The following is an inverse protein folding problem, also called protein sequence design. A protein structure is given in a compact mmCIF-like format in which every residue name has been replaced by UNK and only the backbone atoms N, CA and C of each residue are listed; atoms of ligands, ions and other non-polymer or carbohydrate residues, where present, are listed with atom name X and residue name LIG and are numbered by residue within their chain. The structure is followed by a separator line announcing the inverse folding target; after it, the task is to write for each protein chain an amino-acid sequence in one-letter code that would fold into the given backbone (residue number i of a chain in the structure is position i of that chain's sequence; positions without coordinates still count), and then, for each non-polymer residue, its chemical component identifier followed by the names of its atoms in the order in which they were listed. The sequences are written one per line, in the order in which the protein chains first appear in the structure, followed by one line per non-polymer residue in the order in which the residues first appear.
data_IF_760553149122
#
_entry.id   IF_760553149122
#
_cell.length_a   1.000
_cell.length_b   1.000
_cell.length_c   1.000
_cell.angle_alpha   90.00
_cell.angle_beta   90.00
_cell.angle_gamma   90.00
#
_symmetry.space_group_name_H-M   'P 1'
#
loop_
_entity.id
_entity.type
_entity.pdbx_description
1 polymer ?
#
# COMPACT_ATOMS: atom_id res chain seq x y z
N UNK A 1 24.22 7.60 3.84
CA UNK A 1 22.41 7.61 3.19
C UNK A 1 21.92 8.26 4.49
N UNK A 2 21.19 7.85 5.69
CA UNK A 2 20.84 8.91 6.14
C UNK A 2 20.97 10.57 6.16
N UNK A 3 21.84 10.88 6.07
CA UNK A 3 22.13 12.22 6.55
C UNK A 3 21.53 13.11 5.04
N UNK A 4 22.38 12.35 3.74
CA UNK A 4 21.31 12.27 2.47
C UNK A 4 19.82 11.86 2.46
N UNK A 5 19.26 11.72 3.03
CA UNK A 5 17.57 11.21 3.23
C UNK A 5 17.09 12.47 3.95
N UNK A 6 17.58 12.81 5.07
CA UNK A 6 17.09 13.59 6.37
C UNK A 6 17.23 15.39 5.40
N UNK A 7 18.75 15.51 4.84
CA UNK A 7 18.32 16.27 4.12
C UNK A 7 17.53 16.44 2.77
N UNK A 8 16.85 15.50 2.10
CA UNK A 8 16.33 15.69 1.10
C UNK A 8 14.76 15.84 1.44
N UNK A 9 14.10 15.10 3.09
CA UNK A 9 13.10 14.80 4.10
C UNK A 9 13.11 16.58 4.24
N UNK A 10 14.24 17.32 4.33
CA UNK A 10 13.89 18.63 5.11
C UNK A 10 13.76 19.94 3.92
N UNK A 11 13.84 19.46 2.74
CA UNK A 11 13.57 19.95 1.29
C UNK A 11 12.46 20.05 1.14
N UNK A 12 11.96 18.76 1.40
CA UNK A 12 10.55 18.33 0.85
C UNK A 12 9.24 19.10 1.64
N UNK A 13 9.80 19.32 2.67
CA UNK A 13 8.72 19.62 3.90
C UNK A 13 8.66 20.91 3.65
N UNK A 14 9.43 21.65 3.14
CA UNK A 14 9.77 23.02 3.01
C UNK A 14 9.00 23.40 1.52
N UNK A 15 8.41 22.75 0.59
CA UNK A 15 7.74 22.52 -0.37
C UNK A 15 6.27 22.03 -0.26
N UNK A 16 5.85 21.69 0.61
CA UNK A 16 4.71 21.82 0.97
C UNK A 16 3.63 23.09 1.04
N UNK A 17 2.99 22.93 0.12
CA UNK A 17 1.72 24.31 -0.17
C UNK A 17 1.40 25.10 1.41
N UNK A 18 0.77 26.25 1.83
CA UNK A 18 0.17 26.44 2.45
C UNK A 18 -1.47 26.17 1.93
N UNK A 19 -2.52 25.32 2.78
CA UNK A 19 -3.57 24.86 2.58
C UNK A 19 -4.48 25.90 3.32
N UNK A 20 -5.22 25.68 2.55
CA UNK A 20 -7.21 26.79 3.01
C UNK A 20 -7.45 25.86 3.85
N UNK A 21 -8.53 26.73 4.68
CA UNK A 21 -9.32 26.36 5.34
C UNK A 21 -10.27 25.23 4.94
N UNK A 22 -10.40 25.78 3.85
CA UNK A 22 -11.30 24.90 2.60
C UNK A 22 -10.78 23.17 2.37
N UNK A 23 -9.45 23.29 2.47
CA UNK A 23 -8.46 22.60 2.10
C UNK A 23 -8.51 20.93 3.08
N UNK A 24 -8.44 21.72 4.42
CA UNK A 24 -8.25 21.21 5.24
C UNK A 24 -9.84 20.19 5.68
N UNK A 25 -11.20 20.87 5.31
CA UNK A 25 -12.21 20.13 5.01
C UNK A 25 -12.50 19.11 3.76
N UNK A 26 -11.80 18.92 3.42
CA UNK A 26 -11.80 17.83 2.32
C UNK A 26 -10.42 16.43 2.25
N UNK A 27 -10.78 15.39 1.84
CA UNK A 27 -9.71 14.67 2.04
C UNK A 27 -8.56 14.63 0.93
N UNK A 28 -7.67 13.98 0.86
CA UNK A 28 -6.59 14.28 -0.59
C UNK A 28 -7.00 13.78 -1.76
N UNK A 29 -8.11 12.76 -1.26
CA UNK A 29 -8.48 12.19 -2.84
C UNK A 29 -9.55 10.97 -2.35
N UNK A 30 -10.61 10.43 -3.23
CA UNK A 30 -11.23 9.27 -2.79
C UNK A 30 -12.33 8.74 -3.95
N UNK A 31 -12.13 7.31 -4.04
CA UNK A 31 -12.80 6.98 -5.40
C UNK A 31 -13.55 5.62 -5.16
N UNK A 32 -14.19 4.72 -5.95
CA UNK A 32 -14.93 4.04 -6.08
C UNK A 32 -14.39 3.23 -7.62
N UNK A 33 -13.73 2.06 -7.09
CA UNK A 33 -13.27 1.24 -8.17
C UNK A 33 -13.35 -0.65 -8.23
N UNK A 34 -13.65 -1.44 -9.21
CA UNK A 34 -13.13 -2.95 -8.89
C UNK A 34 -12.25 -2.85 -8.10
N UNK A 35 -12.47 -4.00 -7.03
CA UNK A 35 -11.52 -4.83 -6.41
C UNK A 35 -11.86 -6.30 -6.09
N UNK A 36 -11.00 -6.89 -5.46
CA UNK A 36 -10.90 -8.73 -4.96
C UNK A 36 -11.60 -8.24 -3.35
N UNK A 37 -12.72 -8.67 -2.75
CA UNK A 37 -12.70 -9.21 -1.56
C UNK A 37 -12.11 -10.45 -1.46
N UNK A 38 -12.45 -10.76 0.43
CA UNK A 38 -11.98 -12.04 0.51
C UNK A 38 -12.04 -13.59 -0.06
N UNK A 39 -13.08 -13.69 -0.36
CA UNK A 39 -14.08 -14.62 -1.15
C UNK A 39 -14.32 -14.43 -2.12
N UNK A 40 -14.59 -12.71 -3.23
CA UNK A 40 -15.58 -12.49 -4.22
C UNK A 40 -14.77 -11.57 -5.01
N UNK A 41 -15.23 -10.94 -5.83
CA UNK A 41 -15.33 -9.81 -6.56
C UNK A 41 -15.97 -8.90 -6.20
N UNK A 42 -15.61 -7.63 -5.74
CA UNK A 42 -16.33 -6.68 -5.44
C UNK A 42 -15.53 -5.11 -5.54
N UNK A 43 -15.63 -4.17 -4.71
CA UNK A 43 -15.44 -3.11 -5.15
C UNK A 43 -14.88 -2.17 -3.83
N UNK A 44 -13.83 -1.49 -4.24
CA UNK A 44 -13.64 -0.93 -3.03
C UNK A 44 -13.73 0.68 -3.27
N UNK A 45 -14.08 1.44 -1.79
CA UNK A 45 -14.61 2.68 -1.40
C UNK A 45 -13.33 3.28 -0.51
N UNK A 46 -12.10 4.08 -1.73
CA UNK A 46 -10.77 4.11 -0.61
C UNK A 46 -11.07 5.94 -0.49
N UNK A 47 -10.37 6.55 0.88
CA UNK A 47 -10.78 7.79 1.68
C UNK A 47 -9.44 8.14 1.69
N UNK A 48 -8.61 9.05 1.36
CA UNK A 48 -6.90 9.14 2.00
C UNK A 48 -7.12 10.54 2.79
N UNK A 49 -7.10 10.53 4.03
CA UNK A 49 -7.50 11.55 4.56
C UNK A 49 -6.30 12.16 4.80
N UNK A 50 -6.44 13.23 4.90
CA UNK A 50 -5.42 14.50 5.20
C UNK A 50 -5.00 14.56 6.92
N UNK A 51 -3.92 14.41 7.37
CA UNK A 51 -3.76 14.38 8.66
C UNK A 51 -2.22 14.99 9.09
N UNK A 52 -1.85 14.92 10.44
CA UNK A 52 -0.35 15.69 10.11
C UNK A 52 0.58 15.20 9.54
N UNK A 53 0.25 13.56 9.59
CA UNK A 53 1.24 12.57 8.78
C UNK A 53 2.34 12.41 9.52
N UNK A 54 3.33 11.31 9.08
CA UNK A 54 3.82 10.18 9.16
C UNK A 54 5.02 10.95 10.50
N UNK A 55 4.92 10.52 11.82
CA UNK A 55 5.69 10.70 12.63
C UNK A 55 7.26 9.97 12.25
N UNK A 56 7.47 9.06 11.88
CA UNK A 56 8.79 8.66 11.30
C UNK A 56 9.05 9.70 10.37
N UNK A 57 8.70 10.15 9.39
CA UNK A 57 8.78 10.91 8.28
C UNK A 57 9.37 12.39 8.53
N UNK A 58 8.10 12.91 10.08
CA UNK A 58 8.82 14.54 10.79
C UNK A 58 9.65 14.07 11.45
N UNK A 59 10.11 12.96 12.09
CA UNK A 59 11.32 12.97 13.05
C UNK A 59 12.54 13.30 12.83
N UNK A 60 13.53 12.75 13.52
CA UNK A 60 15.00 13.10 13.35
C UNK A 60 15.03 11.75 12.56
N UNK A 61 14.72 11.22 11.99
CA UNK A 61 15.15 9.73 10.97
C UNK A 61 14.68 9.91 9.53
N UNK A 62 13.89 11.41 9.29
CA UNK A 62 13.94 11.68 8.09
C UNK A 62 12.79 10.92 7.38
N UNK A 63 12.08 9.68 8.14
CA UNK A 63 11.12 9.13 7.20
C UNK A 63 11.78 7.99 6.27
N UNK A 64 10.64 6.79 5.43
CA UNK A 64 11.49 5.67 4.53
C UNK A 64 11.79 6.64 3.52
N UNK A 65 13.07 5.96 2.96
CA UNK A 65 13.89 6.42 1.73
C UNK A 65 12.88 6.42 0.30
N UNK A 66 11.60 5.83 0.16
CA UNK A 66 10.62 5.81 -0.85
C UNK A 66 9.31 6.68 -0.90
N UNK A 67 9.11 7.05 0.68
CA UNK A 67 7.64 7.33 0.75
C UNK A 67 7.84 8.78 1.07
N UNK A 68 7.02 9.39 -0.58
CA UNK A 68 6.60 10.63 -0.31
C UNK A 68 5.55 11.20 0.27
N UNK A 69 4.74 10.70 0.69
CA UNK A 69 3.35 10.51 1.30
C UNK A 69 3.26 12.06 2.35
N UNK A 70 4.13 12.21 3.20
CA UNK A 70 4.35 13.06 4.15
C UNK A 70 3.75 14.77 3.16
N UNK A 71 4.07 14.34 1.82
CA UNK A 71 3.96 15.81 0.90
C UNK A 71 2.69 16.32 1.34
N UNK A 72 1.31 15.69 1.26
CA UNK A 72 0.24 15.67 1.42
C UNK A 72 -0.61 15.88 2.78
N UNK A 73 0.25 15.86 3.20
CA UNK A 73 0.05 15.74 4.97
C UNK A 73 -0.34 17.31 5.24
N UNK A 74 -0.88 17.22 6.36
CA UNK A 74 -0.60 19.60 7.15
C UNK A 74 0.43 19.42 7.26
N UNK A 75 0.99 18.56 8.40
CA UNK A 75 2.12 18.84 9.45
C UNK A 75 2.35 19.11 10.40
N UNK A 76 0.92 20.15 10.82
CA UNK A 76 0.58 20.36 12.09
C UNK A 76 -0.42 19.80 12.61
N UNK A 77 -0.74 19.98 13.46
CA UNK A 77 -1.81 19.12 14.27
C UNK A 77 -3.31 19.76 13.90
N UNK A 78 -3.95 19.01 13.30
CA UNK A 78 -5.18 18.93 12.76
C UNK A 78 -6.33 18.59 13.76
N UNK A 79 -7.19 19.56 13.99
CA UNK A 79 -8.64 19.72 15.53
C UNK A 79 -9.50 18.20 14.41
N UNK A 80 -9.88 17.68 15.34
CA UNK A 80 -10.54 16.21 15.32
C UNK A 80 -11.86 17.04 14.18
N UNK A 81 -12.74 18.13 13.95
CA UNK A 81 -13.83 18.47 13.06
C UNK A 81 -13.51 18.51 12.08
N UNK A 82 -12.01 18.98 11.52
CA UNK A 82 -11.70 18.87 9.85
C UNK A 82 -11.52 17.44 9.41
N UNK A 83 -11.05 16.08 9.65
CA UNK A 83 -10.67 15.16 9.64
C UNK A 83 -12.20 14.25 9.36
N UNK A 84 -13.25 15.17 10.53
CA UNK A 84 -14.96 14.13 10.22
C UNK A 84 -15.60 14.93 9.29
N UNK A 85 -15.09 15.93 8.62
CA UNK A 85 -15.75 17.07 7.64
C UNK A 85 -14.75 16.22 6.42
N UNK A 86 -13.52 15.88 6.32
CA UNK A 86 -12.90 15.23 5.46
C UNK A 86 -13.46 13.75 5.19
N UNK A 87 -13.92 13.06 5.98
CA UNK A 87 -14.61 11.60 6.12
C UNK A 87 -16.25 11.71 5.52
N UNK A 88 -16.78 12.82 5.94
CA UNK A 88 -18.07 13.33 5.45
C UNK A 88 -18.41 13.66 4.33
N UNK A 89 -17.55 14.23 3.54
CA UNK A 89 -17.13 14.83 2.66
C UNK A 89 -17.45 13.62 1.25
N UNK A 90 -16.04 12.57 1.50
CA UNK A 90 -16.10 11.46 0.81
C UNK A 90 -17.34 10.72 1.00
N UNK A 91 -17.84 10.09 2.40
CA UNK A 91 -18.92 9.37 2.39
C UNK A 91 -19.77 10.00 2.02
N UNK A 92 -20.84 11.03 2.09
CA UNK A 92 -21.76 11.68 1.41
C UNK A 92 -21.89 11.46 0.15
N UNK A 93 -20.63 11.98 -0.21
CA UNK A 93 -20.37 11.85 -2.04
C UNK A 93 -20.66 10.28 -2.79
N UNK A 94 -19.97 9.69 -1.80
CA UNK A 94 -20.25 7.93 -2.58
C UNK A 94 -21.25 7.23 -1.85
N UNK A 95 -22.05 7.38 -0.46
CA UNK A 95 -22.92 6.54 -0.21
C UNK A 95 -24.09 5.78 -0.51
N UNK A 96 -24.81 6.43 -1.32
CA UNK A 96 -25.86 6.56 -1.85
C UNK A 96 -25.74 5.62 -3.00
N UNK A 97 -24.39 5.89 -4.07
CA UNK A 97 -23.84 4.63 -5.05
C UNK A 97 -23.49 3.34 -4.49
N UNK A 98 -23.05 3.28 -2.94
CA UNK A 98 -22.49 2.20 -2.57
C UNK A 98 -23.82 1.35 -2.37
N UNK A 99 -24.84 2.03 -1.72
CA UNK A 99 -25.95 1.31 -0.69
C UNK A 99 -26.81 0.78 -2.05
N UNK A 100 -26.64 0.94 -3.41
CA UNK A 100 -27.57 0.89 -4.56
C UNK A 100 -27.11 -0.39 -5.53
N UNK A 101 -25.77 -0.22 -5.37
CA UNK A 101 -24.38 -0.89 -5.98
C UNK A 101 -24.98 -2.57 -5.98
N UNK A 102 -25.07 -3.32 -7.17
CA UNK A 102 -25.02 -5.03 -7.19
C UNK A 102 -24.03 -5.86 -5.79
N UNK A 103 -22.79 -5.09 -6.17
CA UNK A 103 -21.82 -5.67 -5.62
C UNK A 103 -21.70 -5.02 -4.05
N UNK A 104 -20.80 -6.01 -3.01
CA UNK A 104 -20.42 -5.72 -1.68
C UNK A 104 -18.77 -4.67 -2.25
N UNK A 105 -18.77 -4.10 -1.13
CA UNK A 105 -17.57 -3.14 -0.80
C UNK A 105 -16.58 -3.64 0.24
N UNK A 106 -15.10 -3.04 -0.15
CA UNK A 106 -14.05 -3.05 0.93
C UNK A 106 -13.92 -1.52 1.09
N UNK A 107 -14.33 -1.03 2.41
CA UNK A 107 -13.52 0.57 2.74
C UNK A 107 -12.37 0.24 2.99
N UNK A 108 -11.42 1.18 2.48
CA UNK A 108 -10.17 1.45 2.88
C UNK A 108 -9.55 3.01 3.52
N UNK A 109 -9.23 2.94 4.48
CA UNK A 109 -8.82 4.36 4.94
C UNK A 109 -7.73 4.56 4.98
N UNK A 110 -7.07 5.60 4.88
CA UNK A 110 -5.63 5.99 4.67
C UNK A 110 -5.21 7.20 4.95
N UNK A 111 -4.04 7.47 5.34
CA UNK A 111 -3.56 8.92 5.81
C UNK A 111 -1.84 8.61 5.60
N UNK A 112 -1.16 9.87 5.63
CA UNK A 112 0.53 10.19 5.43
C UNK A 112 1.03 9.07 6.86
N UNK A 113 0.56 8.29 7.75
CA UNK A 113 1.68 7.63 8.58
C UNK A 113 0.14 6.60 9.26
N UNK A 114 -0.27 6.84 10.30
CA UNK A 114 -1.06 5.83 11.06
C UNK A 114 -2.20 6.02 11.54
N UNK A 115 -3.33 4.97 11.36
CA UNK A 115 -4.57 5.38 11.70
C UNK A 115 -5.01 5.24 13.02
N UNK A 116 -3.78 4.46 13.66
CA UNK A 116 -3.42 4.55 15.26
C UNK A 116 -3.23 4.86 15.86
N UNK A 117 -2.24 6.35 15.47
CA UNK A 117 -1.90 7.17 15.73
C UNK A 117 -2.42 8.45 16.46
N UNK A 118 -2.82 8.79 17.36
CA UNK A 118 -3.73 9.80 18.48
C UNK A 118 -3.08 10.82 17.46
N UNK A 119 -1.78 11.22 17.59
CA UNK A 119 -1.85 12.34 16.84
C UNK A 119 -2.26 13.06 15.57
N UNK A 120 -2.20 11.64 14.79
CA UNK A 120 -3.26 11.82 13.43
C UNK A 120 -4.71 11.30 13.19
N UNK A 121 -5.15 10.78 14.21
CA UNK A 121 -6.30 10.24 13.84
C UNK A 121 -6.84 10.01 15.51
N UNK A 122 -7.38 10.77 15.87
CA UNK A 122 -7.88 10.45 17.55
C UNK A 122 -8.90 9.52 17.70
N UNK A 123 -8.70 9.09 18.81
CA UNK A 123 -10.04 8.03 19.15
C UNK A 123 -11.60 8.38 19.18
N UNK A 124 -11.84 9.85 19.31
CA UNK A 124 -13.40 10.23 18.88
C UNK A 124 -13.24 10.10 17.36
N UNK A 125 -12.30 10.60 16.31
CA UNK A 125 -12.60 10.56 14.75
C UNK A 125 -12.64 9.10 14.44
N UNK A 126 -11.93 8.22 15.36
CA UNK A 126 -12.10 6.73 14.70
C UNK A 126 -13.53 6.09 15.49
N UNK A 127 -13.69 6.33 16.40
CA UNK A 127 -14.93 5.89 17.38
C UNK A 127 -16.03 6.34 16.16
N UNK A 128 -16.02 7.74 15.34
CA UNK A 128 -16.81 8.33 14.53
C UNK A 128 -17.45 7.84 12.84
N UNK A 129 -15.84 7.72 12.99
CA UNK A 129 -15.74 6.23 11.51
C UNK A 129 -16.28 5.49 11.57
N UNK A 130 -16.14 4.63 12.22
CA UNK A 130 -16.23 3.23 12.75
C UNK A 130 -18.34 2.90 12.93
N UNK A 131 -18.92 4.42 13.98
CA UNK A 131 -19.77 4.13 13.95
C UNK A 131 -20.68 4.52 12.06
N UNK A 132 -20.23 5.32 10.90
CA UNK A 132 -20.55 4.89 9.96
C UNK A 132 -20.65 3.96 9.52
N UNK A 133 -19.38 3.07 9.06
CA UNK A 133 -19.23 1.80 8.63
C UNK A 133 -20.33 1.02 9.22
N UNK A 134 -20.31 0.77 10.38
CA UNK A 134 -21.20 -0.15 11.05
C UNK A 134 -22.69 -0.21 10.38
N UNK A 135 -23.22 1.02 10.27
CA UNK A 135 -24.63 1.02 9.57
C UNK A 135 -24.82 0.78 8.11
N UNK A 136 -23.56 0.28 7.30
CA UNK A 136 -23.97 0.24 5.94
C UNK A 136 -23.63 -1.67 5.74
N UNK A 137 -24.23 -2.51 5.50
CA UNK A 137 -24.46 -3.63 5.48
C UNK A 137 -23.31 -3.98 3.97
N UNK A 138 -23.83 -3.08 2.55
CA UNK A 138 -22.90 -3.21 1.92
C UNK A 138 -21.28 -3.60 1.99
N UNK A 139 -21.27 -2.98 2.86
CA UNK A 139 -19.78 -2.48 3.39
C UNK A 139 -19.07 -3.86 4.34
N UNK A 140 -18.30 -4.81 3.56
CA UNK A 140 -18.26 -6.21 4.14
C UNK A 140 -16.61 -6.02 4.73
N UNK A 141 -16.04 -5.73 4.39
CA UNK A 141 -14.30 -5.31 4.66
C UNK A 141 -13.96 -3.70 4.74
N UNK A 142 -13.34 -3.74 5.97
CA UNK A 142 -12.62 -2.41 6.29
C UNK A 142 -10.99 -2.61 6.12
N UNK A 143 -10.15 -1.67 5.86
CA UNK A 143 -8.95 -1.67 5.72
C UNK A 143 -8.47 -0.09 6.31
N UNK A 144 -7.64 -0.66 7.28
CA UNK A 144 -6.80 0.61 7.94
C UNK A 144 -5.44 0.65 8.06
N UNK A 145 -4.47 1.40 7.94
CA UNK A 145 -3.26 1.26 7.44
C UNK A 145 -2.16 1.75 9.21
N UNK A 146 -1.71 1.26 9.45
CA UNK A 146 -0.74 1.36 10.92
C UNK A 146 0.55 1.21 11.22
N UNK A 147 1.63 1.84 11.49
CA UNK A 147 2.66 1.52 11.69
C UNK A 147 2.95 0.33 13.47
N UNK A 148 3.45 -0.26 13.52
CA UNK A 148 3.12 -1.81 14.05
C UNK A 148 3.23 -0.82 16.02
N UNK A 149 3.82 0.18 16.15
CA UNK A 149 4.21 0.97 17.17
C UNK A 149 3.18 1.63 17.95
N UNK A 150 1.72 2.11 17.13
CA UNK A 150 0.39 2.61 17.60
C UNK A 150 -0.25 1.24 17.48
N UNK A 151 0.26 0.43 17.44
CA UNK A 151 -1.26 -1.10 17.56
C UNK A 151 -1.45 -1.54 19.21
N UNK A 152 -2.37 -1.38 19.68
CA UNK A 152 -2.75 -1.80 20.82
C UNK A 152 -3.84 -2.85 20.93
N UNK A 153 -4.18 -3.50 22.32
CA UNK A 153 -5.35 -4.21 22.31
C UNK A 153 -6.32 -3.70 22.69
N UNK A 154 -6.19 -2.64 23.55
CA UNK A 154 -7.60 -1.83 23.53
C UNK A 154 -7.92 -0.83 22.32
N UNK A 155 -6.98 -0.48 21.33
CA UNK A 155 -7.36 0.37 20.13
C UNK A 155 -8.32 -0.91 19.24
N UNK A 156 -7.55 -2.23 19.33
CA UNK A 156 -8.19 -3.33 18.59
C UNK A 156 -9.65 -4.01 18.95
N UNK A 157 -9.51 -4.41 20.10
CA UNK A 157 -10.87 -4.40 20.37
C UNK A 157 -12.07 -3.49 20.46
N UNK A 158 -11.71 -2.39 20.67
CA UNK A 158 -12.99 -1.24 20.45
C UNK A 158 -13.03 -1.17 19.02
N UNK A 159 -12.27 -1.42 18.09
CA UNK A 159 -12.20 -1.53 16.31
C UNK A 159 -13.59 -2.84 16.01
N UNK A 160 -13.02 -4.09 16.62
CA UNK A 160 -13.67 -4.38 16.31
C UNK A 160 -15.39 -4.88 16.80
N UNK A 161 -15.40 -4.09 18.18
CA UNK A 161 -16.54 -4.28 18.80
C UNK A 161 -17.57 -3.41 18.29
N UNK A 162 -17.06 -2.38 17.61
CA UNK A 162 -17.43 -1.18 17.05
C UNK A 162 -18.05 -1.91 15.23
N UNK A 163 -17.26 -2.17 15.04
CA UNK A 163 -17.91 -3.08 13.52
C UNK A 163 -18.53 -4.12 13.64
N UNK A 164 -18.51 -4.85 14.23
CA UNK A 164 -18.91 -6.19 14.61
C UNK A 164 -18.96 -7.33 13.67
N UNK A 165 -19.53 -7.61 12.87
CA UNK A 165 -19.27 -8.38 11.76
C UNK A 165 -18.80 -8.44 10.25
N UNK A 166 -18.18 -6.79 10.34
CA UNK A 166 -16.81 -6.72 9.52
C UNK A 166 -15.70 -7.43 9.40
N UNK A 167 -15.02 -8.00 8.20
CA UNK A 167 -13.59 -8.33 7.97
C UNK A 167 -13.00 -7.14 8.27
N UNK A 168 -12.24 -7.20 9.04
CA UNK A 168 -11.43 -6.14 9.16
C UNK A 168 -9.60 -6.61 9.17
N UNK A 169 -8.58 -5.82 8.65
CA UNK A 169 -7.75 -5.90 8.16
C UNK A 169 -6.79 -4.82 8.41
N UNK A 170 -6.15 -4.93 9.39
CA UNK A 170 -5.00 -4.31 9.55
C UNK A 170 -3.80 -4.25 8.60
N UNK A 171 -3.39 -2.95 7.99
CA UNK A 171 -2.62 -3.05 6.59
C UNK A 171 -1.26 -2.72 7.53
N UNK A 172 0.19 -3.15 7.20
CA UNK A 172 1.22 -3.24 7.87
C UNK A 172 1.87 -2.82 6.62
N UNK A 173 3.08 -1.93 6.47
CA UNK A 173 3.97 -1.48 5.85
C UNK A 173 4.91 -2.55 6.29
N UNK A 174 5.33 -3.58 5.81
CA UNK A 174 6.68 -4.40 5.95
C UNK A 174 7.57 -4.41 5.46
N UNK A 175 7.12 -4.04 3.86
CA UNK A 175 7.91 -3.44 2.54
C UNK A 175 8.41 -5.17 1.90
N UNK A 176 9.64 -5.63 3.26
CA UNK A 176 10.08 -7.23 2.67
C UNK A 176 10.34 -7.89 4.21
N UNK A 177 10.84 -9.24 3.84
CA UNK A 177 10.93 -9.50 5.29
C UNK A 177 12.43 -9.77 5.35
N UNK A 178 13.23 -8.86 4.88
CA UNK A 178 15.05 -9.08 4.71
C UNK A 178 15.13 -7.49 6.05
N UNK A 179 15.50 -7.88 7.07
CA UNK A 179 15.91 -6.58 8.11
C UNK A 179 16.85 -5.80 7.10
N UNK A 180 17.76 -6.53 6.73
CA UNK A 180 18.94 -5.63 5.89
C UNK A 180 18.34 -4.41 5.29
N UNK A 181 18.01 -5.20 3.95
CA UNK A 181 17.40 -4.35 3.08
C UNK A 181 16.23 -3.31 3.54
N UNK A 182 15.40 -3.41 5.07
CA UNK A 182 14.14 -2.75 5.62
C UNK A 182 14.68 -1.59 6.18
N UNK A 183 15.78 -1.88 7.09
CA UNK A 183 16.39 -0.86 7.74
C UNK A 183 17.50 -0.26 6.87
N UNK A 184 18.56 -0.64 6.29
CA UNK A 184 19.86 0.29 6.00
C UNK A 184 19.33 0.51 4.49
N UNK A 185 18.26 -0.06 3.51
CA UNK A 185 17.69 0.76 2.54
C UNK A 185 16.58 1.60 2.40
N UNK A 186 15.67 0.50 3.08
CA UNK A 186 14.39 1.41 3.02
C UNK A 186 14.62 2.32 4.14
N UNK A 187 15.17 2.58 5.75
CA UNK A 187 14.89 3.35 6.60
C UNK A 187 13.49 3.31 7.60
N UNK A 188 13.12 1.99 7.31
CA UNK A 188 11.61 1.70 7.98
C UNK A 188 11.30 1.96 9.43
N UNK A 189 12.71 1.47 10.09
CA UNK A 189 12.69 1.66 11.46
C UNK A 189 11.57 0.08 12.19
N UNK A 190 11.67 -0.75 11.68
CA UNK A 190 11.02 -1.62 12.30
C UNK A 190 11.82 -3.40 11.70
N UNK A 191 11.34 -4.11 12.82
CA UNK A 191 12.37 -5.03 12.56
C UNK A 191 11.32 -6.23 12.54
N UNK A 192 11.61 -7.44 11.94
CA UNK A 192 10.68 -8.85 11.48
C UNK A 192 10.10 -9.40 12.40
N UNK A 193 11.04 -9.48 13.90
CA UNK A 193 10.35 -10.15 14.99
C UNK A 193 8.95 -8.96 15.89
N UNK A 194 9.22 -7.65 15.88
CA UNK A 194 8.17 -6.47 15.87
C UNK A 194 7.17 -6.87 15.23
N UNK A 195 7.54 -7.19 14.22
CA UNK A 195 6.47 -7.45 13.19
C UNK A 195 5.54 -8.89 13.29
N UNK A 196 6.08 -9.79 13.84
CA UNK A 196 5.24 -10.81 13.73
C UNK A 196 4.88 -11.09 15.43
N UNK A 197 5.14 -10.28 16.34
CA UNK A 197 4.60 -9.67 17.71
C UNK A 197 3.57 -9.01 17.47
N UNK A 198 3.13 -8.35 16.08
CA UNK A 198 2.24 -7.65 16.17
C UNK A 198 1.04 -8.29 15.29
N UNK A 199 1.80 -9.27 14.54
CA UNK A 199 0.51 -10.15 14.02
C UNK A 199 0.03 -11.16 14.64
N UNK A 200 0.44 -11.55 16.29
CA UNK A 200 0.06 -11.96 16.77
C UNK A 200 -1.11 -11.21 17.99
N UNK A 201 -0.94 -10.12 17.91
CA UNK A 201 -2.22 -9.29 18.90
C UNK A 201 -3.03 -9.05 17.87
N UNK A 202 -2.95 -8.79 16.63
CA UNK A 202 -4.14 -8.75 15.71
C UNK A 202 -4.79 -9.73 15.60
N UNK A 203 -4.09 -10.93 15.46
CA UNK A 203 -4.81 -12.64 15.50
C UNK A 203 -5.28 -12.83 16.80
N UNK A 204 -4.60 -12.60 17.87
CA UNK A 204 -5.44 -12.50 19.27
C UNK A 204 -6.74 -11.84 19.13
N UNK A 205 -6.59 -11.03 18.76
CA UNK A 205 -8.01 -9.92 18.45
C UNK A 205 -9.10 -10.30 17.43
N UNK A 206 -9.05 -11.58 16.62
CA UNK A 206 -9.80 -11.50 15.77
C UNK A 206 -9.88 -10.70 14.80
N UNK A 207 -8.47 -9.93 14.09
CA UNK A 207 -8.51 -9.56 12.91
C UNK A 207 -7.89 -9.86 11.95
N UNK A 208 -8.02 -9.56 10.68
CA UNK A 208 -7.36 -9.73 9.96
C UNK A 208 -5.83 -9.17 9.35
N UNK A 209 -4.61 -9.43 8.48
CA UNK A 209 -3.73 -8.85 7.98
C UNK A 209 -3.47 -8.55 6.88
N UNK A 210 -3.00 -7.42 6.17
CA UNK A 210 -2.74 -6.83 5.46
C UNK A 210 -1.36 -6.41 5.11
N UNK A 211 -0.66 -7.10 4.78
CA UNK A 211 1.23 -6.79 4.72
C UNK A 211 1.48 -6.23 2.75
N UNK A 212 2.16 -4.68 3.34
CA UNK A 212 2.44 -4.44 2.11
C UNK A 212 3.72 -4.91 1.91
N UNK A 213 4.31 -5.19 1.10
CA UNK A 213 5.51 -5.72 0.51
C UNK A 213 5.75 -4.85 -1.06
N UNK A 214 6.82 -4.02 -0.56
CA UNK A 214 7.78 -3.65 -2.02
C UNK A 214 8.27 -4.42 -3.11
N UNK A 215 8.06 -4.38 -4.70
CA UNK A 215 9.02 -5.23 -5.30
C UNK A 215 10.22 -3.65 -5.66
N UNK A 216 11.47 -4.07 -5.26
CA UNK A 216 12.71 -3.46 -6.12
C UNK A 216 12.51 -1.97 -5.19
N UNK A 217 12.80 -2.39 -3.59
CA UNK A 217 13.37 -1.52 -2.81
C UNK A 217 14.88 -0.44 -3.69
N UNK A 218 15.23 0.43 -3.26
CA UNK A 218 16.27 1.08 -3.84
C UNK A 218 17.60 0.38 -3.31
N UNK A 219 18.70 0.63 -4.10
CA UNK A 219 19.70 -0.61 -4.03
C UNK A 219 20.09 -1.72 -4.58
N UNK A 220 18.61 -2.22 -5.11
CA UNK A 220 18.41 -3.49 -5.50
C UNK A 220 18.87 -3.58 -6.98
N UNK A 221 19.74 -4.02 -7.73
CA UNK A 221 19.10 -4.52 -9.27
C UNK A 221 18.16 -5.32 -9.16
N UNK A 222 17.24 -6.02 -10.51
CA UNK A 222 16.50 -6.46 -10.80
C UNK A 222 16.34 -7.84 -10.04
N UNK A 223 17.26 -8.43 -10.45
CA UNK A 223 17.58 -9.82 -9.74
C UNK A 223 17.34 -9.90 -8.66
N UNK A 224 17.86 -9.17 -7.52
CA UNK A 224 18.30 -8.91 -6.56
C UNK A 224 16.56 -8.90 -5.73
N UNK A 225 16.28 -7.83 -6.45
CA UNK A 225 14.59 -7.62 -6.10
C UNK A 225 13.85 -8.50 -6.70
N UNK A 226 13.74 -9.11 -7.47
CA UNK A 226 13.11 -10.53 -7.62
C UNK A 226 12.83 -11.21 -6.35
N UNK A 227 14.17 -11.77 -6.03
CA UNK A 227 14.57 -12.53 -5.05
C UNK A 227 13.90 -12.38 -3.92
N UNK A 228 14.62 -10.89 -3.41
CA UNK A 228 14.17 -10.22 -2.28
C UNK A 228 12.43 -10.49 -1.86
N UNK A 229 11.60 -10.14 -3.02
CA UNK A 229 10.09 -10.10 -2.92
C UNK A 229 9.59 -11.12 -3.02
N UNK A 230 10.11 -12.67 -3.63
CA UNK A 230 9.92 -13.96 -3.31
C UNK A 230 9.95 -14.52 -2.37
N UNK A 231 10.99 -14.29 -1.81
CA UNK A 231 11.18 -14.64 -0.45
C UNK A 231 10.21 -14.34 0.60
N UNK A 232 9.91 -12.79 0.46
CA UNK A 232 8.56 -12.15 0.87
C UNK A 232 7.58 -13.17 1.47
N UNK A 233 7.12 -12.65 0.31
CA UNK A 233 5.76 -12.93 -0.14
C UNK A 233 5.84 -14.76 0.25
N UNK A 234 6.28 -15.55 0.08
CA UNK A 234 6.49 -16.93 0.46
C UNK A 234 6.52 -16.86 2.30
N UNK A 235 7.04 -15.96 2.97
CA UNK A 235 7.32 -15.68 4.50
C UNK A 235 6.07 -15.45 4.87
N UNK A 236 4.90 -14.89 3.98
CA UNK A 236 3.90 -13.76 3.95
C UNK A 236 2.87 -15.14 3.75
N UNK A 237 2.92 -15.68 2.65
CA UNK A 237 1.94 -17.17 2.37
C UNK A 237 1.86 -17.87 4.02
N UNK A 238 3.50 -18.50 4.01
CA UNK A 238 3.82 -19.41 5.43
C UNK A 238 3.24 -19.09 6.49
N UNK A 239 3.16 -17.41 6.90
CA UNK A 239 2.49 -17.14 7.90
C UNK A 239 0.78 -16.86 7.52
N UNK A 240 0.39 -17.44 6.89
CA UNK A 240 -0.87 -17.39 6.39
C UNK A 240 -1.63 -15.74 6.88
N UNK A 241 -1.36 -14.71 6.55
CA UNK A 241 -1.72 -13.54 6.29
C UNK A 241 -2.94 -13.43 5.74
N UNK A 242 -3.95 -12.66 6.05
CA UNK A 242 -4.95 -12.51 4.96
C UNK A 242 -4.72 -12.07 3.38
N UNK A 243 -3.89 -11.07 3.69
CA UNK A 243 -3.74 -10.43 2.20
C UNK A 243 -2.70 -10.02 1.99
N UNK A 244 -1.63 -10.16 0.88
CA UNK A 244 -0.30 -9.74 0.57
C UNK A 244 -0.83 -8.19 -0.74
N UNK A 245 -0.17 -7.47 -0.36
CA UNK A 245 -0.44 -6.24 -1.01
C UNK A 245 1.27 -6.36 -1.81
N UNK A 246 1.11 -6.24 -3.27
CA UNK A 246 3.36 -6.46 -3.62
C UNK A 246 2.56 -4.68 -4.80
N UNK A 247 3.27 -3.61 -3.91
CA UNK A 247 3.37 -2.84 -4.38
C UNK A 247 5.06 -2.26 -4.91
N UNK A 248 4.85 -2.25 -6.38
CA UNK A 248 6.23 -2.11 -7.12
C UNK A 248 6.41 -0.24 -7.15
N UNK A 249 7.42 -0.17 -6.65
CA UNK A 249 8.13 1.35 -5.86
C UNK A 249 7.98 1.76 -7.32
N UNK A 250 7.34 3.15 -6.22
CA UNK A 250 6.71 4.15 -7.41
C UNK A 250 7.72 5.71 -7.10
N UNK A 251 8.22 6.18 -7.91
CA UNK A 251 9.30 7.32 -8.09
C UNK A 251 8.23 8.63 -7.39
N UNK A 252 8.08 8.62 -5.93
CA UNK A 252 7.51 9.73 -5.32
C UNK A 252 8.65 10.86 -5.32
N UNK A 253 7.79 12.59 -5.46
CA UNK A 253 8.65 13.44 -5.32
C UNK A 253 9.34 13.90 -3.82
N UNK A 254 10.74 14.81 -4.29
CA UNK A 254 11.23 14.60 -2.58
C UNK A 254 11.75 13.14 -2.01
N UNK A 255 11.93 12.52 -2.18
CA UNK A 255 12.30 11.46 -1.61
C UNK A 255 13.44 10.54 -2.18
N UNK A 256 14.51 9.64 -1.64
CA UNK A 256 15.93 9.18 -1.75
C UNK A 256 15.68 8.69 -2.96
N UNK A 257 14.74 8.08 -3.73
CA UNK A 257 14.13 7.15 -5.11
C UNK A 257 14.17 8.24 -6.11
N UNK A 258 13.34 9.07 -5.96
CA UNK A 258 13.87 10.49 -7.02
C UNK A 258 14.65 11.04 -7.10
N UNK A 259 15.67 11.14 -5.81
CA UNK A 259 17.24 11.54 -6.04
C UNK A 259 18.06 10.80 -6.95
N UNK A 260 17.62 9.48 -6.84
CA UNK A 260 18.44 8.00 -7.49
C UNK A 260 18.10 7.94 -8.76
N UNK A 261 16.26 8.55 -9.07
CA UNK A 261 16.14 8.47 -10.52
C UNK A 261 16.54 9.51 -11.38
N UNK A 262 16.51 10.99 -10.76
CA UNK A 262 17.36 11.61 -11.54
C UNK A 262 18.71 11.84 -11.69
N UNK A 263 19.43 10.64 -10.99
CA UNK A 263 20.65 10.50 -11.09
C UNK A 263 21.03 9.41 -12.24
N UNK A 264 19.91 9.31 -12.55
CA UNK A 264 19.78 7.70 -14.12
C UNK A 264 20.29 6.32 -12.94
N UNK A 265 20.45 6.62 -11.54
CA UNK A 265 20.83 5.60 -10.56
C UNK A 265 19.46 4.54 -10.28
N UNK A 266 18.42 4.23 -10.56
CA UNK A 266 17.19 4.01 -10.47
C UNK A 266 16.79 3.82 -11.40
N UNK A 267 16.34 2.44 -11.72
CA UNK A 267 14.93 2.49 -12.42
C UNK A 267 13.84 1.99 -11.67
N UNK A 268 12.08 2.36 -11.89
CA UNK A 268 11.00 1.59 -11.53
C UNK A 268 11.15 0.10 -11.88
N UNK A 269 10.67 -1.18 -11.12
CA UNK A 269 10.29 -1.93 -11.61
C UNK A 269 9.66 -3.12 -13.18
N UNK A 270 10.26 -3.54 -13.76
CA UNK A 270 9.66 -4.14 -14.74
C UNK A 270 8.42 -4.83 -14.10
N UNK A 271 7.29 -5.08 -15.64
CA UNK A 271 6.33 -5.71 -15.28
C UNK A 271 6.29 -7.39 -15.44
N UNK A 272 7.37 -7.15 -16.16
CA UNK A 272 7.94 -8.83 -16.07
C UNK A 272 8.35 -9.42 -14.83
N UNK A 273 9.02 -8.33 -14.37
CA UNK A 273 9.67 -9.00 -12.49
C UNK A 273 8.03 -9.10 -11.59
N UNK A 274 7.26 -8.26 -11.45
CA UNK A 274 6.07 -8.23 -10.68
C UNK A 274 5.81 -9.98 -11.27
N UNK A 275 5.54 -10.01 -12.37
CA UNK A 275 4.83 -11.08 -12.81
C UNK A 275 6.06 -12.54 -12.21
N UNK A 276 7.39 -11.94 -12.05
CA UNK A 276 7.98 -13.32 -12.34
C UNK A 276 8.09 -13.31 -10.96
N UNK A 277 7.61 -12.64 -10.00
CA UNK A 277 7.03 -12.47 -8.23
C UNK A 277 6.22 -13.43 -8.05
N UNK A 278 5.36 -13.11 -8.93
CA UNK A 278 3.88 -13.94 -8.26
C UNK A 278 4.28 -15.43 -9.44
N UNK A 279 4.84 -15.33 -9.95
CA UNK A 279 5.09 -16.83 -10.44
C UNK A 279 5.71 -17.95 -9.74
N UNK A 280 6.99 -17.06 -9.19
CA UNK A 280 7.82 -17.66 -8.72
C UNK A 280 7.32 -18.43 -7.19
N UNK A 281 6.25 -17.10 -6.69
CA UNK A 281 5.94 -17.77 -5.26
C UNK A 281 4.46 -18.50 -5.19
N UNK A 282 3.85 -18.50 -6.01
CA UNK A 282 2.47 -18.75 -5.89
C UNK A 282 2.71 -20.24 -7.06
N UNK A 283 3.09 -20.70 -5.96
CA UNK A 283 3.15 -22.45 -6.95
C UNK A 283 2.26 -23.38 -7.01
N UNK A 284 1.04 -22.69 -6.46
CA UNK A 284 -0.47 -23.73 -6.52
C UNK A 284 -1.65 -22.56 -6.16
N UNK A 285 -2.55 -22.76 -6.95
CA UNK A 285 -4.08 -22.10 -6.98
C UNK A 285 -4.05 -22.44 -5.14
N UNK A 286 -4.25 -23.61 -4.23
CA UNK A 286 -4.92 -23.85 -3.61
C UNK A 286 -3.79 -22.97 -2.42
N UNK A 287 -2.82 -22.17 -2.72
CA UNK A 287 -2.65 -20.93 -1.38
C UNK A 287 -3.07 -19.85 -2.10
N UNK A 288 -3.59 -19.46 -3.13
CA UNK A 288 -4.69 -18.49 -2.69
C UNK A 288 -5.67 -18.62 -2.11
N UNK A 289 -6.76 -19.91 -2.15
CA UNK A 289 -7.15 -20.08 -0.91
C UNK A 289 -7.32 -19.30 0.39
N UNK A 290 -6.06 -19.47 1.07
CA UNK A 290 -5.43 -18.94 2.23
C UNK A 290 -5.25 -17.60 2.31
N UNK A 291 -4.35 -16.73 1.12
CA UNK A 291 -3.76 -15.67 1.18
C UNK A 291 -4.38 -15.28 0.11
N UNK A 292 -5.27 -13.93 0.20
CA UNK A 292 -5.57 -12.88 -1.19
C UNK A 292 -4.27 -12.89 -1.70
N UNK A 293 -3.82 -12.18 -3.30
CA UNK A 293 -2.52 -11.82 -3.28
C UNK A 293 -3.34 -10.46 -4.15
N UNK A 294 -2.79 -9.37 -3.70
CA UNK A 294 -3.21 -7.74 -5.05
C UNK A 294 -1.96 -7.24 -5.13
N UNK A 295 -1.81 -6.55 -6.22
CA UNK A 295 -1.23 -5.24 -6.41
C UNK A 295 -2.03 -4.19 -7.66
N UNK A 296 -1.54 -3.21 -6.75
CA UNK A 296 -2.29 -2.11 -7.61
C UNK A 296 -1.33 -0.76 -7.73
N UNK A 297 -0.41 -1.16 -8.87
CA UNK A 297 1.00 0.19 -8.43
C UNK A 297 0.12 1.78 -8.96
N UNK A 298 0.87 2.47 -8.19
CA UNK A 298 0.74 3.64 -8.43
C UNK A 298 1.41 4.28 -9.37
N UNK A 299 0.73 4.76 -10.63
CA UNK A 299 1.72 5.06 -11.71
C UNK A 299 1.90 4.15 -12.77
N UNK A 300 1.40 2.99 -12.49
CA UNK A 300 1.68 1.93 -13.66
C UNK A 300 1.40 2.33 -15.11
N UNK A 301 2.81 2.12 -15.94
CA UNK A 301 2.77 2.22 -17.37
C UNK A 301 3.43 3.35 -17.45
N UNK A 302 3.68 4.37 -16.30
CA UNK A 302 4.56 5.40 -16.38
C UNK A 302 6.15 5.34 -16.50
N UNK A 303 7.20 6.17 -16.91
CA UNK A 303 8.30 6.45 -16.38
C UNK A 303 8.76 6.33 -14.63
N UNK A 304 7.73 6.57 -14.05
CA UNK A 304 8.03 7.41 -12.74
C UNK A 304 7.34 5.94 -11.81
N UNK A 305 6.69 4.85 -12.61
CA UNK A 305 5.91 4.00 -11.99
C UNK A 305 6.43 2.67 -12.37
N UNK A 306 5.80 1.41 -12.42
CA UNK A 306 6.09 -0.18 -13.08
C UNK A 306 6.01 0.22 -14.61
N UNK A 307 6.75 -0.16 -15.52
CA UNK A 307 6.22 -0.11 -16.39
C UNK A 307 7.65 -1.02 -17.47
N UNK A 308 7.24 -1.92 -18.39
CA UNK A 308 8.04 -2.36 -19.56
C UNK A 308 8.62 -1.33 -20.40
N UNK A 309 8.20 -0.96 -21.46
CA UNK A 309 8.37 0.14 -22.14
C UNK A 309 8.14 1.90 -22.00
N UNK A 310 8.50 2.48 -22.90
CA UNK A 310 7.52 3.74 -23.75
C UNK A 310 6.55 3.41 -24.61
N UNK A 311 6.04 1.71 -25.08
CA UNK A 311 5.07 1.34 -26.08
C UNK A 311 3.92 1.29 -24.98
N UNK A 312 3.08 2.27 -24.96
CA UNK A 312 1.53 2.36 -24.37
C UNK A 312 1.06 1.08 -24.69
N UNK A 313 1.08 0.35 -25.33
CA UNK A 313 0.27 -0.96 -25.99
C UNK A 313 0.78 -1.72 -24.79
N UNK A 314 2.08 -2.02 -24.69
CA UNK A 314 2.58 -2.85 -24.12
C UNK A 314 2.47 -2.81 -22.67
N UNK A 315 2.29 -1.48 -22.12
CA UNK A 315 2.06 -1.33 -21.16
C UNK A 315 0.39 -1.61 -20.57
N UNK A 316 -0.16 -1.54 -20.92
CA UNK A 316 -1.78 -1.56 -20.63
C UNK A 316 -2.06 -3.36 -21.28
N UNK A 317 -1.58 -4.17 -21.82
CA UNK A 317 -1.78 -5.47 -22.08
C UNK A 317 -0.96 -5.77 -20.49
N UNK A 318 -0.15 -5.40 -19.99
CA UNK A 318 0.76 -5.99 -18.67
C UNK A 318 -0.69 -5.20 -17.41
N UNK A 319 -0.93 -4.22 -17.33
CA UNK A 319 -1.78 -4.00 -16.40
C UNK A 319 -2.99 -4.32 -16.46
N UNK A 320 -3.47 -4.97 -17.52
CA UNK A 320 -4.62 -5.84 -17.55
C UNK A 320 -4.77 -7.54 -17.15
N UNK A 321 -3.49 -8.01 -17.58
CA UNK A 321 -2.93 -9.21 -16.66
C UNK A 321 -2.70 -9.27 -15.21
N UNK A 322 -2.57 -8.15 -14.72
CA UNK A 322 -1.96 -7.77 -13.28
C UNK A 322 -3.65 -7.55 -12.94
N UNK A 323 -4.21 -6.61 -13.56
CA UNK A 323 -6.20 -6.45 -12.75
C UNK A 323 -6.81 -7.65 -12.80
N UNK A 324 -6.59 -8.59 -14.24
CA UNK A 324 -7.13 -9.77 -14.34
C UNK A 324 -7.13 -10.53 -12.85
N UNK A 325 -5.44 -10.64 -12.80
CA UNK A 325 -5.48 -11.77 -11.68
C UNK A 325 -5.63 -11.56 -9.84
N UNK A 326 -5.54 -10.13 -10.33
CA UNK A 326 -6.44 -9.11 -8.83
C UNK A 326 -7.29 -9.64 -8.51
N UNK A 327 -8.28 -9.94 -9.57
CA UNK A 327 -10.22 -9.48 -9.62
C UNK A 327 -10.72 -11.39 -9.69
N UNK A 328 -9.44 -12.11 -10.20
CA UNK A 328 -9.80 -13.48 -10.21
C UNK A 328 -9.11 -14.43 -9.45
N UNK A 329 -8.28 -14.00 -9.02
CA UNK A 329 -7.32 -14.22 -8.12
C UNK A 329 -6.92 -16.62 -9.10
N UNK A 330 -6.81 -16.19 -10.03
CA UNK A 330 -6.37 -17.02 -10.98
C UNK A 330 -4.84 -17.19 -11.35
N UNK A 331 -4.15 -18.35 -10.97
CA UNK A 331 -2.89 -18.32 -11.08
C UNK A 331 -2.66 -18.72 -12.85
N UNK A 332 -3.76 -18.55 -13.49
CA UNK A 332 -3.31 -18.85 -14.93
C UNK A 332 -3.48 -17.42 -15.80
N UNK A 333 -3.73 -16.72 -15.49
CA UNK A 333 -3.93 -15.37 -15.63
C UNK A 333 -2.10 -14.53 -15.71
N UNK A 334 -1.67 -15.19 -15.14
CA UNK A 334 -0.17 -14.70 -15.14
C UNK A 334 0.75 -15.43 -15.42
N UNK A 335 0.27 -17.50 -15.80
CA UNK A 335 1.04 -17.85 -16.59
C UNK A 335 1.25 -17.26 -17.86
N UNK A 336 2.13 -17.42 -18.76
CA UNK A 336 2.76 -17.73 -20.16
C UNK A 336 2.21 -16.49 -20.54
N UNK A 337 2.11 -15.21 -19.64
CA UNK A 337 2.39 -13.55 -20.17
C UNK A 337 3.36 -13.60 -20.87
N UNK A 338 4.60 -13.73 -20.27
CA UNK A 338 5.82 -13.07 -21.62
C UNK A 338 5.33 -13.45 -22.90
N UNK A 339 5.05 -14.76 -23.22
CA UNK A 339 4.68 -15.38 -24.61
C UNK A 339 3.22 -14.99 -25.39
N UNK A 340 2.83 -13.99 -24.73
CA UNK A 340 1.54 -12.84 -24.89
C UNK A 340 2.00 -11.89 -25.81
N UNK A 341 2.67 -11.05 -25.34
CA UNK A 341 3.16 -9.89 -25.55
C UNK A 341 4.83 -10.05 -26.56
N UNK A 342 4.12 -9.67 -27.35
CA UNK A 342 4.86 -9.24 -28.82
C UNK A 342 5.57 -7.91 -28.54
N UNK A 343 7.09 -7.65 -28.00
CA UNK A 343 7.16 -6.24 -27.66
C UNK A 343 9.07 -6.69 -27.36
N UNK A 344 10.01 -5.94 -28.30
CA UNK A 344 11.65 -5.98 -28.10
C UNK A 344 11.72 -5.74 -26.45
N UNK A 345 11.07 -5.14 -26.21
CA UNK A 345 11.23 -4.90 -24.82
C UNK A 345 11.63 -6.05 -23.98
N UNK A 346 11.22 -6.95 -24.17
CA UNK A 346 11.44 -8.68 -23.58
C UNK A 346 13.12 -8.89 -23.53
N UNK A 347 13.80 -8.43 -24.43
CA UNK A 347 15.17 -8.55 -24.80
C UNK A 347 15.83 -7.64 -24.06
N UNK A 348 15.40 -6.45 -23.82
CA UNK A 348 16.65 -5.55 -22.79
C UNK A 348 16.24 -6.17 -21.48
N UNK A 349 15.13 -6.53 -20.85
CA UNK A 349 14.61 -7.08 -19.84
C UNK A 349 15.57 -7.85 -19.34
N UNK A 350 15.58 -9.01 -20.55
CA UNK A 350 16.58 -10.32 -20.17
C UNK A 350 18.21 -10.32 -20.47
N UNK A 351 18.26 -8.72 -20.55
CA UNK A 351 19.84 -8.46 -20.90
C UNK A 351 19.97 -7.97 -19.54
N UNK A 352 19.32 -7.08 -18.60
CA UNK A 352 19.57 -6.53 -17.59
C UNK A 352 19.44 -7.62 -16.62
N UNK A 353 18.99 -8.37 -16.59
CA UNK A 353 18.76 -9.54 -15.38
C UNK A 353 19.96 -10.50 -15.49
N UNK A 354 20.89 -10.76 -16.89
CA UNK A 354 22.35 -11.31 -16.98
C UNK A 354 23.14 -10.67 -16.58
N UNK A 355 23.17 -9.33 -16.88
CA UNK A 355 24.40 -8.33 -16.78
C UNK A 355 24.64 -7.02 -16.10
N UNK A 356 23.30 -7.17 -14.96
CA UNK A 356 23.71 -6.19 -14.35
C UNK A 356 23.08 -6.66 -12.63
#
# INVERSE_FOLDING_TARGET
MIEKLRTIRKNSLKEIPDLSEKDLNYPISYWIKEDRLLNERGKEFTIILRTRGCRWALGEQGGCSMCGYIRDSYIETLESHYIKNQFLNAWNAKIEEIEKDEFNFIIKIFNSGSFFDDEEINEDVRAFIYEKISQVDKIKEVVVESRVEFLNETNLKKMKEKLGNKHIEIAIGLETANDHIRINYLNKGLLYDDFLSVVQLIRKNQLGIRVYLLLKPPFLNERSAIDDCVASIKKMIGLKVNTISINPVNIQKGTLVDYLWKKKLYRPPWFYSLIKCLNSAITSQELLGYTRIVSDPSGAGTIRGIHNCNDKFCNDKMKEVVRNFVLTQDVNEIRYVEEQIECDCKLKYHIQNIYI
#
